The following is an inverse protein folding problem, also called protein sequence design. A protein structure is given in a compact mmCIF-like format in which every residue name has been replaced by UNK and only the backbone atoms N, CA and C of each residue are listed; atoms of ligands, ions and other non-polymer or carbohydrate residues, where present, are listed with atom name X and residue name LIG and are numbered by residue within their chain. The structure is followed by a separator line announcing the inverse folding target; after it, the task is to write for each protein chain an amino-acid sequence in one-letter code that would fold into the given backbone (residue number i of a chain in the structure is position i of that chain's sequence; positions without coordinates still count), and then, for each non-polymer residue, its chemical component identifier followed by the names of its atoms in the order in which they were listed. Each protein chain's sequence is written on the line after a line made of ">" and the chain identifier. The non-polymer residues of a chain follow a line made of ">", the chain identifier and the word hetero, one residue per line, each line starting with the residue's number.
data_IF_980327717791
#
_entry.id   IF_980327717791
#
_cell.length_a   1.000
_cell.length_b   1.000
_cell.length_c   1.000
_cell.angle_alpha   90.00
_cell.angle_beta   90.00
_cell.angle_gamma   90.00
#
_symmetry.space_group_name_H-M   'P 1'
#
loop_
_entity.id
_entity.type
_entity.pdbx_description
1 polymer ?
#
# COMPACT_ATOMS: atom_id res chain seq x y z
N UNK A 1 -3.39 55.51 21.65
CA UNK A 1 -2.35 55.11 22.34
C UNK A 1 -2.13 53.63 21.77
N UNK A 2 -1.16 53.50 20.45
CA UNK A 2 -1.22 52.09 19.76
C UNK A 2 -0.78 51.24 20.68
N UNK A 3 -1.85 50.02 20.55
CA UNK A 3 -1.11 48.53 21.23
C UNK A 3 0.27 48.13 20.53
N UNK A 4 1.72 47.64 20.88
CA UNK A 4 2.85 47.41 20.51
C UNK A 4 2.51 45.80 19.59
N UNK A 5 2.42 45.69 18.54
CA UNK A 5 2.64 44.98 17.44
C UNK A 5 3.73 43.98 18.13
N UNK A 6 3.07 42.81 19.33
CA UNK A 6 4.18 41.42 19.70
C UNK A 6 3.81 40.54 19.00
N UNK A 7 4.70 40.60 17.98
CA UNK A 7 4.67 39.64 17.08
C UNK A 7 5.45 38.62 17.79
N UNK A 8 4.85 37.39 17.97
CA UNK A 8 5.22 36.10 19.15
C UNK A 8 6.63 35.43 18.71
N UNK A 9 7.15 35.78 19.41
CA UNK A 9 8.81 35.40 19.38
C UNK A 9 9.18 33.77 18.71
N UNK A 10 9.93 34.07 17.80
CA UNK A 10 10.22 32.45 16.84
C UNK A 10 10.52 31.39 17.45
N UNK A 11 10.43 30.57 17.48
CA UNK A 11 10.97 29.25 17.84
C UNK A 11 12.64 29.39 17.90
N UNK A 12 13.06 28.84 18.61
CA UNK A 12 14.47 29.12 19.01
C UNK A 12 14.99 27.91 17.83
N UNK A 13 14.69 26.93 17.70
CA UNK A 13 15.13 25.66 16.77
C UNK A 13 15.67 25.79 15.21
N UNK A 14 14.46 27.31 14.68
CA UNK A 14 13.57 27.50 13.25
C UNK A 14 15.36 28.37 13.44
N UNK A 15 15.19 28.90 13.91
CA UNK A 15 16.74 30.73 14.29
C UNK A 15 17.79 29.14 14.16
N UNK A 16 18.07 28.58 14.58
CA UNK A 16 19.20 27.94 14.49
C UNK A 16 19.27 26.67 13.49
N UNK A 17 18.46 26.39 12.74
CA UNK A 17 18.18 25.56 11.54
C UNK A 17 18.46 26.90 10.72
N UNK A 18 18.12 27.64 10.46
CA UNK A 18 18.38 28.77 9.61
C UNK A 18 19.85 29.45 9.75
N UNK A 19 20.36 29.26 10.71
CA UNK A 19 21.68 30.08 10.73
C UNK A 19 22.89 28.58 10.53
N UNK A 20 22.02 27.40 10.10
CA UNK A 20 23.18 26.38 10.24
C UNK A 20 23.24 26.46 8.71
N UNK A 21 21.67 26.32 8.19
CA UNK A 21 21.44 26.33 6.43
C UNK A 21 22.31 27.89 5.79
N UNK A 22 22.22 28.83 6.29
CA UNK A 22 23.03 30.36 6.32
C UNK A 22 24.34 29.29 5.95
N UNK A 23 24.74 29.04 6.87
CA UNK A 23 26.66 28.69 7.19
C UNK A 23 27.00 27.71 5.89
N UNK A 24 25.84 27.21 6.02
CA UNK A 24 26.69 25.67 4.59
C UNK A 24 25.96 26.41 3.57
N UNK A 25 25.24 27.10 3.13
CA UNK A 25 25.01 27.04 1.68
C UNK A 25 25.46 28.50 1.50
N UNK A 26 26.10 29.71 2.36
CA UNK A 26 25.99 30.81 1.72
C UNK A 26 25.09 31.71 1.59
N UNK A 27 24.03 31.40 1.42
CA UNK A 27 22.48 32.20 1.35
C UNK A 27 22.74 33.23 2.14
N UNK A 28 21.22 34.33 2.32
CA UNK A 28 21.09 35.41 3.58
C UNK A 28 20.46 34.93 4.31
N UNK A 29 20.92 35.29 5.71
CA UNK A 29 20.02 34.70 6.79
C UNK A 29 18.87 34.61 6.40
N UNK A 30 18.36 35.92 6.00
CA UNK A 30 16.25 36.03 5.59
C UNK A 30 15.77 35.12 4.87
N UNK A 31 17.00 34.67 3.85
CA UNK A 31 16.59 33.37 2.63
C UNK A 31 16.70 32.00 3.17
N UNK A 32 17.67 31.75 4.19
CA UNK A 32 17.71 30.67 4.78
C UNK A 32 16.46 30.71 5.66
N UNK A 33 15.59 31.61 6.83
CA UNK A 33 14.75 31.44 7.64
C UNK A 33 13.45 31.26 6.68
N UNK A 34 13.36 31.89 5.42
CA UNK A 34 12.00 31.77 4.84
C UNK A 34 12.21 30.20 4.45
N UNK A 35 13.07 29.47 4.14
CA UNK A 35 13.19 28.33 3.52
C UNK A 35 12.58 27.34 5.23
N UNK A 36 13.46 27.66 6.18
CA UNK A 36 13.38 26.70 7.25
C UNK A 36 11.69 26.79 7.89
N UNK A 37 11.10 28.29 7.35
CA UNK A 37 9.87 28.11 7.95
C UNK A 37 8.80 28.08 7.15
N UNK A 38 9.13 27.38 5.88
CA UNK A 38 8.36 27.27 4.82
C UNK A 38 6.86 26.21 5.54
N UNK A 39 6.19 26.23 4.77
CA UNK A 39 4.85 25.48 5.50
C UNK A 39 5.28 23.75 5.40
N UNK A 40 5.20 23.79 3.58
CA UNK A 40 5.70 22.55 3.35
C UNK A 40 7.28 21.92 4.01
N UNK A 41 8.28 22.67 4.38
CA UNK A 41 9.19 22.04 5.75
C UNK A 41 8.96 22.13 6.92
N UNK A 42 7.13 21.80 7.32
CA UNK A 42 7.13 21.87 8.66
C UNK A 42 6.53 20.24 9.30
N UNK A 43 7.33 19.38 8.16
CA UNK A 43 6.91 17.85 8.55
C UNK A 43 5.65 17.49 8.43
N UNK A 44 4.97 16.99 7.00
CA UNK A 44 3.18 16.65 6.86
C UNK A 44 3.74 15.14 7.28
N UNK A 45 4.68 14.11 6.61
CA UNK A 45 4.18 12.93 7.21
C UNK A 45 5.10 12.55 9.03
N UNK A 46 5.66 13.72 9.54
CA UNK A 46 6.02 13.12 11.02
C UNK A 46 6.94 14.85 11.40
N UNK A 47 7.98 14.26 12.39
CA UNK A 47 8.38 15.72 12.53
C UNK A 47 9.12 16.45 11.75
N UNK A 48 9.00 17.80 11.76
CA UNK A 48 9.81 18.91 10.66
C UNK A 48 11.26 18.37 10.71
N UNK A 49 11.85 18.22 9.98
CA UNK A 49 13.37 17.92 9.54
C UNK A 49 14.18 18.98 9.85
N UNK A 50 14.86 18.44 10.76
CA UNK A 50 16.15 19.51 11.42
C UNK A 50 17.47 19.28 9.82
N UNK A 51 17.30 20.52 9.91
CA UNK A 51 18.33 20.98 8.51
C UNK A 51 19.95 20.93 9.11
N UNK A 52 19.88 20.74 10.08
CA UNK A 52 21.32 20.41 10.88
C UNK A 52 21.99 19.32 10.71
N UNK A 53 20.36 17.78 10.42
CA UNK A 53 20.44 16.64 10.61
C UNK A 53 20.87 16.10 8.89
N UNK A 54 20.43 17.13 8.27
CA UNK A 54 20.40 17.36 7.18
C UNK A 54 21.78 17.25 6.20
N UNK A 55 22.54 18.24 7.13
CA UNK A 55 24.02 18.65 6.89
C UNK A 55 24.59 17.82 7.45
N UNK A 56 24.46 17.54 8.43
CA UNK A 56 25.29 16.33 8.67
C UNK A 56 25.09 14.90 8.06
N UNK A 57 23.93 14.31 7.99
CA UNK A 57 24.56 12.86 6.78
C UNK A 57 25.39 13.29 6.21
N UNK A 58 25.88 14.46 5.46
CA UNK A 58 26.70 14.26 4.18
C UNK A 58 28.10 13.83 4.46
N UNK A 59 28.60 14.11 5.67
CA UNK A 59 30.06 14.14 6.25
C UNK A 59 29.46 12.95 7.76
N UNK A 60 28.90 12.48 7.56
CA UNK A 60 28.78 11.71 9.44
C UNK A 60 28.19 10.17 8.63
N UNK A 61 27.09 9.83 7.78
CA UNK A 61 26.96 8.72 6.98
C UNK A 61 27.84 8.13 6.11
N UNK A 62 28.45 7.13 6.59
CA UNK A 62 29.45 6.22 6.31
C UNK A 62 29.24 5.63 4.53
N UNK A 63 28.05 5.73 4.38
CA UNK A 63 27.80 5.68 2.97
C UNK A 63 28.08 6.87 1.51
N UNK A 64 27.68 7.91 2.86
CA UNK A 64 27.35 9.44 1.79
C UNK A 64 29.14 9.96 2.08
N UNK A 65 30.00 9.81 3.13
CA UNK A 65 31.31 10.50 3.03
C UNK A 65 32.56 9.72 2.99
N UNK A 66 34.02 10.00 2.77
CA UNK A 66 34.87 8.90 3.20
C UNK A 66 35.91 9.58 3.95
N UNK A 67 37.02 9.32 4.53
CA UNK A 67 37.51 9.71 5.18
C UNK A 67 38.69 10.63 4.23
N UNK A 68 39.10 11.70 4.39
CA UNK A 68 39.64 12.38 3.08
C UNK A 68 41.54 12.45 3.34
N UNK A 69 42.29 11.72 2.23
CA UNK A 69 43.52 11.45 2.70
C UNK A 69 44.60 12.39 3.01
N UNK A 70 44.57 12.12 4.19
CA UNK A 70 45.69 12.99 4.84
C UNK A 70 45.00 14.30 5.75
N UNK A 71 43.34 13.87 6.16
CA UNK A 71 42.90 15.22 7.33
C UNK A 71 41.76 14.21 8.34
N UNK A 72 41.95 14.74 9.36
CA UNK A 72 41.07 13.92 10.49
C UNK A 72 39.21 14.52 9.87
N UNK A 73 39.03 15.14 8.84
CA UNK A 73 37.87 15.91 8.27
C UNK A 73 37.32 14.68 7.35
N UNK A 74 35.90 13.94 7.55
CA UNK A 74 35.06 13.31 6.32
C UNK A 74 34.60 14.71 5.67
N UNK A 75 34.70 14.32 3.80
CA UNK A 75 34.25 14.81 3.22
C UNK A 75 32.72 14.02 2.40
N UNK A 76 32.04 14.90 1.95
CA UNK A 76 31.17 14.11 0.92
C UNK A 76 31.62 13.85 0.25
N UNK A 77 31.12 12.46 -0.74
CA UNK A 77 31.48 11.93 -1.62
C UNK A 77 30.12 12.17 -2.89
N UNK A 78 28.99 12.48 -2.08
CA UNK A 78 27.52 12.84 -2.75
C UNK A 78 27.27 13.85 -3.34
N UNK A 79 27.30 13.61 -4.98
CA UNK A 79 27.08 14.95 -6.06
C UNK A 79 25.30 15.15 -6.73
N UNK A 80 25.07 15.93 -7.27
CA UNK A 80 23.77 15.63 -8.38
C UNK A 80 22.91 13.89 -8.78
N UNK A 81 24.27 13.52 -9.32
CA UNK A 81 24.37 12.60 -10.04
C UNK A 81 24.41 11.57 -9.41
N UNK A 82 24.42 11.15 -7.72
CA UNK A 82 24.59 10.22 -6.96
C UNK A 82 25.78 9.96 -5.92
N UNK A 83 26.15 9.07 -5.69
CA UNK A 83 27.44 8.70 -4.98
C UNK A 83 28.70 8.82 -5.95
N UNK A 84 29.84 9.47 -5.18
CA UNK A 84 31.19 9.67 -6.23
C UNK A 84 31.34 10.42 -7.09
N UNK A 85 30.28 11.47 -7.14
CA UNK A 85 29.82 12.31 -7.77
C UNK A 85 30.08 13.54 -7.71
N UNK A 86 30.51 14.14 -6.46
CA UNK A 86 30.77 14.95 -5.87
C UNK A 86 31.75 16.37 -6.46
N UNK A 87 32.64 15.58 -6.95
CA UNK A 87 33.77 16.70 -7.85
C UNK A 87 33.40 16.94 -9.50
N UNK A 88 32.52 15.46 -9.99
CA UNK A 88 31.97 16.38 -11.35
C UNK A 88 30.75 17.35 -11.13
N UNK A 89 30.06 17.09 -10.08
CA UNK A 89 28.42 17.67 -10.09
C UNK A 89 27.97 17.66 -8.88
N UNK A 90 28.63 18.92 -8.12
CA UNK A 90 28.66 18.86 -6.42
C UNK A 90 27.17 19.17 -6.30
N UNK A 91 26.75 19.09 -4.90
CA UNK A 91 25.17 19.08 -4.37
C UNK A 91 25.50 20.92 -4.05
N UNK A 92 24.24 21.18 -4.41
CA UNK A 92 24.02 22.69 -3.96
C UNK A 92 22.57 22.46 -2.97
N UNK A 93 23.05 24.08 -2.23
CA UNK A 93 21.33 23.80 -1.50
C UNK A 93 21.04 25.97 -0.75
N UNK A 94 21.55 26.21 -2.40
CA UNK A 94 22.10 27.55 -2.49
C UNK A 94 20.47 28.54 -2.78
N UNK A 95 19.34 27.83 -2.60
CA UNK A 95 18.36 28.24 -2.64
C UNK A 95 17.56 27.78 -1.85
N UNK A 96 16.47 28.57 -2.03
CA UNK A 96 14.88 28.09 -0.82
C UNK A 96 14.26 27.07 -1.80
N UNK A 97 14.11 26.76 -3.09
CA UNK A 97 13.93 25.28 -3.69
C UNK A 97 14.51 24.32 -3.43
N UNK A 98 16.04 24.37 -3.68
CA UNK A 98 16.86 23.20 -3.44
C UNK A 98 16.88 22.94 -1.81
N UNK A 99 16.65 23.31 -0.56
CA UNK A 99 16.31 23.07 0.31
C UNK A 99 15.14 22.40 0.45
N UNK A 100 13.55 22.69 0.04
CA UNK A 100 12.47 22.19 0.15
C UNK A 100 12.78 21.10 -1.14
N UNK A 101 13.02 20.78 -1.88
CA UNK A 101 13.48 19.52 -2.75
C UNK A 101 14.03 18.69 -1.83
N UNK A 102 15.35 18.80 -0.78
CA UNK A 102 15.57 17.75 -0.28
C UNK A 102 14.32 17.46 0.69
N UNK A 103 13.78 18.27 1.26
CA UNK A 103 12.93 18.03 2.39
C UNK A 103 11.80 17.99 1.81
N UNK A 104 11.32 17.81 0.62
CA UNK A 104 10.07 16.98 0.04
C UNK A 104 10.54 15.78 -0.82
N UNK A 105 11.53 15.71 -0.91
CA UNK A 105 12.08 14.30 -1.65
C UNK A 105 12.01 13.39 -0.42
N UNK A 106 12.02 13.81 0.87
CA UNK A 106 12.66 13.27 2.51
C UNK A 106 11.07 12.71 3.02
N UNK A 107 10.03 13.36 2.48
CA UNK A 107 8.49 13.55 3.37
C UNK A 107 8.09 12.32 2.01
N UNK A 108 8.29 12.43 0.83
CA UNK A 108 7.66 11.52 -0.17
C UNK A 108 8.74 9.70 0.81
N UNK A 109 9.87 10.59 0.91
CA UNK A 109 10.55 8.54 0.97
C UNK A 109 10.01 8.50 2.55
N UNK A 110 9.49 8.60 3.66
CA UNK A 110 8.81 8.32 5.13
C UNK A 110 7.60 8.08 4.57
N UNK A 111 6.85 8.61 3.65
CA UNK A 111 5.75 7.89 3.09
C UNK A 111 5.69 6.37 3.05
N UNK A 112 6.88 5.66 2.97
CA UNK A 112 7.27 4.44 2.87
C UNK A 112 7.39 3.92 4.79
N UNK A 113 7.13 2.32 4.87
CA UNK A 113 7.85 1.87 5.53
C UNK A 113 9.12 1.69 5.69
N UNK A 114 10.24 1.36 6.28
CA UNK A 114 11.20 1.26 6.22
C UNK A 114 11.91 -0.46 6.77
N UNK A 115 13.08 -0.87 6.41
CA UNK A 115 13.37 -2.22 6.15
C UNK A 115 14.63 -2.31 7.35
N UNK A 116 15.52 -2.93 8.28
CA UNK A 116 16.49 -2.63 9.03
C UNK A 116 17.75 -2.87 8.15
N UNK A 117 17.73 -3.49 6.68
CA UNK A 117 18.43 -3.14 5.80
C UNK A 117 18.40 -2.48 4.21
N UNK A 118 19.11 -1.96 3.50
CA UNK A 118 18.58 -2.12 2.25
C UNK A 118 18.80 -3.01 1.23
N UNK A 119 17.75 -3.27 0.33
CA UNK A 119 17.89 -3.82 -0.40
C UNK A 119 17.57 -3.60 -2.17
N UNK A 120 18.42 -4.48 -3.37
CA UNK A 120 18.56 -4.58 -4.41
C UNK A 120 16.55 -3.40 -5.09
N UNK A 121 16.35 -4.14 -5.25
CA UNK A 121 14.60 -3.36 -5.55
C UNK A 121 14.42 -2.18 -5.52
N UNK A 122 14.95 -1.81 -4.22
CA UNK A 122 14.82 -0.35 -3.71
C UNK A 122 15.76 0.91 -3.94
N UNK A 123 16.10 0.39 -5.04
CA UNK A 123 17.79 1.42 -6.07
C UNK A 123 17.17 2.67 -5.91
N UNK A 124 18.29 4.02 -5.34
CA UNK A 124 17.90 4.97 -5.99
C UNK A 124 17.36 5.60 -7.37
N UNK A 125 17.96 5.50 -8.45
CA UNK A 125 17.36 5.82 -9.70
C UNK A 125 16.28 5.40 -9.70
N UNK A 126 15.40 4.70 -9.88
CA UNK A 126 13.84 4.02 -9.93
C UNK A 126 13.49 4.77 -8.88
N UNK A 127 14.01 5.34 -7.80
CA UNK A 127 13.02 5.83 -6.62
C UNK A 127 12.96 7.54 -6.97
N UNK A 128 14.52 8.27 -7.36
CA UNK A 128 14.11 9.41 -7.80
C UNK A 128 13.28 9.70 -9.01
N UNK A 129 13.15 8.96 -9.77
CA UNK A 129 11.69 9.18 -10.91
C UNK A 129 10.68 8.80 -10.01
N UNK A 130 10.18 7.62 -9.14
CA UNK A 130 8.95 7.46 -8.26
C UNK A 130 8.83 9.29 -7.34
N UNK A 131 10.07 9.97 -7.14
CA UNK A 131 9.64 11.38 -6.35
C UNK A 131 9.23 12.28 -7.33
N UNK A 132 10.22 12.32 -8.60
CA UNK A 132 9.83 13.17 -9.39
C UNK A 132 8.11 13.60 -10.35
N UNK A 133 8.34 12.41 -10.45
CA UNK A 133 6.41 12.31 -10.82
C UNK A 133 5.66 12.34 -9.43
N UNK A 134 5.43 11.98 -8.68
CA UNK A 134 4.78 12.15 -7.37
C UNK A 134 4.85 13.64 -6.99
N UNK A 135 5.95 14.44 -7.02
CA UNK A 135 5.80 15.91 -6.80
C UNK A 135 5.36 16.77 -7.91
N UNK A 136 5.80 16.30 -8.88
CA UNK A 136 5.27 16.95 -10.26
C UNK A 136 3.75 16.87 -10.63
N UNK A 137 2.95 15.90 -10.04
CA UNK A 137 1.86 15.72 -10.24
C UNK A 137 1.45 16.61 -9.37
N UNK A 138 1.55 17.14 -8.21
CA UNK A 138 0.75 18.13 -6.79
C UNK A 138 1.92 19.17 -6.97
N UNK A 139 2.90 19.78 -7.11
CA UNK A 139 4.03 21.00 -6.94
C UNK A 139 4.45 20.80 -8.53
N UNK A 140 4.21 21.36 -9.54
CA UNK A 140 5.10 21.14 -10.74
C UNK A 140 6.14 22.18 -11.00
N UNK A 141 6.55 23.06 -9.63
CA UNK A 141 7.67 23.63 -9.29
C UNK A 141 9.27 22.58 -8.83
N UNK A 142 8.75 21.13 -8.49
CA UNK A 142 9.23 20.29 -8.19
C UNK A 142 9.37 19.17 -8.53
N UNK A 143 9.00 19.18 -10.05
CA UNK A 143 9.26 17.68 -11.10
C UNK A 143 10.25 17.26 -11.15
N UNK A 144 11.46 17.56 -10.60
CA UNK A 144 12.48 17.27 -11.00
C UNK A 144 13.67 17.29 -9.75
N UNK A 145 14.12 16.02 -9.07
CA UNK A 145 14.92 15.93 -8.30
C UNK A 145 16.39 15.04 -8.66
N UNK A 146 17.34 15.77 -7.85
CA UNK A 146 18.56 14.55 -8.67
C UNK A 146 18.66 13.24 -7.59
N UNK A 147 19.42 12.24 -8.47
CA UNK A 147 19.20 11.18 -8.08
C UNK A 147 20.08 11.39 -6.42
N UNK A 148 20.97 12.24 -6.79
CA UNK A 148 22.40 12.84 -5.43
C UNK A 148 21.29 13.56 -3.90
N UNK A 149 19.90 14.38 -4.55
CA UNK A 149 18.82 15.04 -3.42
C UNK A 149 18.29 13.37 -3.30
N UNK A 150 17.79 12.53 -3.77
CA UNK A 150 17.46 11.41 -3.28
C UNK A 150 17.67 10.54 -2.51
N UNK A 151 18.78 10.52 -2.85
CA UNK A 151 19.94 9.57 -1.74
C UNK A 151 20.37 10.56 -0.26
N UNK A 152 20.47 11.88 -0.90
CA UNK A 152 20.70 12.34 0.63
C UNK A 152 19.59 12.86 1.42
N UNK A 153 18.01 12.76 0.80
CA UNK A 153 16.78 12.59 1.51
C UNK A 153 17.01 11.43 2.59
N UNK A 154 16.92 10.40 1.56
CA UNK A 154 16.67 8.95 2.52
C UNK A 154 17.41 8.76 3.28
N UNK A 155 18.55 9.43 3.83
CA UNK A 155 19.77 9.43 4.50
C UNK A 155 19.22 10.18 5.70
N UNK A 156 19.14 11.42 5.77
CA UNK A 156 18.69 12.53 6.38
C UNK A 156 17.39 11.83 7.28
N UNK A 157 16.06 10.85 6.59
CA UNK A 157 15.25 10.32 7.50
C UNK A 157 15.56 9.21 8.17
N UNK A 158 16.70 8.79 8.01
CA UNK A 158 16.93 7.54 8.84
C UNK A 158 16.89 6.23 7.93
N UNK A 159 16.66 6.26 6.48
CA UNK A 159 16.29 5.04 5.76
C UNK A 159 17.85 4.48 5.88
N UNK A 160 17.64 3.49 5.82
CA UNK A 160 19.23 2.65 5.41
C UNK A 160 19.81 2.60 3.99
N UNK A 161 20.99 3.43 3.79
CA UNK A 161 21.29 3.54 2.38
C UNK A 161 22.88 2.81 2.13
N UNK A 162 23.03 2.29 0.97
CA UNK A 162 24.42 1.35 0.73
C UNK A 162 24.43 1.52 -0.72
N UNK A 163 25.71 1.81 -1.69
CA UNK A 163 26.13 1.61 -2.68
C UNK A 163 25.75 0.66 -3.03
N UNK A 164 25.99 0.57 -4.49
CA UNK A 164 26.19 -0.73 -4.82
C UNK A 164 27.11 -1.43 -4.92
N UNK A 165 27.18 -2.91 -4.13
CA UNK A 165 28.01 -3.86 -3.91
C UNK A 165 29.49 -4.23 -5.27
N UNK A 166 28.70 -4.29 -6.26
CA UNK A 166 29.66 -4.79 -7.35
C UNK A 166 30.26 -3.70 -8.81
N UNK A 167 29.63 -2.73 -8.30
CA UNK A 167 30.54 -1.82 -9.50
C UNK A 167 31.14 -0.59 -8.39
N UNK A 168 32.56 -0.37 -8.69
CA UNK A 168 32.88 0.79 -7.77
C UNK A 168 32.57 2.71 -8.06
N UNK A 169 32.10 2.26 -9.57
CA UNK A 169 31.94 3.68 -10.08
C UNK A 169 30.04 3.88 -10.35
N UNK A 170 29.16 3.19 -9.76
CA UNK A 170 28.18 3.13 -9.76
C UNK A 170 27.54 4.20 -9.14
N UNK A 171 26.55 5.35 -9.58
CA UNK A 171 26.49 6.92 -8.80
C UNK A 171 25.42 5.76 -7.87
N UNK A 172 24.57 4.78 -8.19
CA UNK A 172 23.35 4.78 -7.51
C UNK A 172 23.22 4.01 -5.92
N UNK A 173 22.65 4.35 -4.42
CA UNK A 173 22.65 3.38 -3.76
C UNK A 173 21.29 2.36 -3.74
N UNK A 174 20.79 1.86 -3.27
CA UNK A 174 20.41 0.80 -2.38
C UNK A 174 19.57 1.48 -1.12
N UNK A 175 17.97 1.31 -0.94
CA UNK A 175 17.95 1.56 0.05
C UNK A 175 16.96 0.63 1.17
N UNK A 176 16.90 0.41 2.56
CA UNK A 176 16.06 -0.74 3.42
C UNK A 176 14.90 0.50 2.91
N UNK A 177 14.06 0.18 1.95
CA UNK A 177 12.32 0.05 1.68
C UNK A 177 11.88 -1.18 1.65
N UNK A 178 10.56 -1.62 1.86
CA UNK A 178 10.24 -3.00 1.26
C UNK A 178 9.65 -2.93 -0.49
N UNK A 179 10.05 -3.89 -1.01
CA UNK A 179 10.23 -4.04 -2.13
C UNK A 179 8.72 -4.17 -2.95
N UNK A 180 8.04 -4.46 -1.88
CA UNK A 180 6.23 -4.56 -2.73
C UNK A 180 5.94 -2.88 -2.81
N UNK A 181 6.32 -2.21 -1.44
CA UNK A 181 5.81 -0.97 -1.47
C UNK A 181 6.59 -0.37 -2.85
N UNK A 182 7.57 -0.41 -2.92
CA UNK A 182 8.45 0.41 -3.81
C UNK A 182 7.77 -0.02 -5.08
N UNK A 183 7.58 -1.33 -5.49
CA UNK A 183 6.93 -1.50 -6.95
C UNK A 183 5.61 -1.17 -7.25
N UNK A 184 4.68 -0.96 -5.77
CA UNK A 184 3.46 -0.21 -5.97
C UNK A 184 3.98 0.90 -6.89
N UNK A 185 4.54 2.11 -5.65
CA UNK A 185 4.85 3.22 -6.26
C UNK A 185 5.20 3.51 -7.85
N UNK A 186 5.91 2.87 -8.59
CA UNK A 186 6.69 2.82 -9.79
C UNK A 186 5.32 2.42 -10.46
N UNK A 187 4.34 1.48 -10.07
CA UNK A 187 3.16 1.31 -10.97
C UNK A 187 2.03 2.42 -10.53
N UNK A 188 2.02 2.92 -10.18
CA UNK A 188 0.91 3.92 -9.79
C UNK A 188 1.53 5.07 -10.86
N UNK A 189 2.98 5.12 -10.80
CA UNK A 189 3.77 6.58 -12.40
C UNK A 189 2.93 5.87 -13.38
N UNK A 190 3.26 4.69 -14.09
CA UNK A 190 3.02 4.19 -15.07
C UNK A 190 1.60 4.11 -15.53
N UNK A 191 1.01 3.80 -14.54
CA UNK A 191 -0.72 4.16 -14.88
C UNK A 191 -1.16 5.24 -15.51
N UNK A 192 -0.58 6.59 -15.05
CA UNK A 192 -1.08 8.03 -15.43
C UNK A 192 -0.52 7.83 -16.88
N UNK A 193 0.15 7.30 -17.97
CA UNK A 193 0.44 7.57 -19.03
C UNK A 193 -0.31 6.69 -20.15
N UNK A 194 -1.36 6.32 -19.93
CA UNK A 194 -2.26 5.51 -20.70
C UNK A 194 -2.36 4.36 -21.39
N UNK A 195 -1.35 3.72 -20.99
CA UNK A 195 -1.59 2.01 -20.56
C UNK A 195 -2.01 0.88 -19.41
N UNK A 196 -2.95 0.12 -19.87
CA UNK A 196 -4.01 0.11 -19.11
C UNK A 196 -3.27 -1.40 -17.80
N UNK A 197 -2.58 -1.10 -17.46
CA UNK A 197 -1.94 -2.37 -16.02
C UNK A 197 -2.00 -1.32 -15.00
N UNK A 198 -3.61 -0.48 -14.86
CA UNK A 198 -3.83 -0.48 -13.28
C UNK A 198 -3.90 -0.97 -12.18
N UNK A 199 -2.71 -0.81 -11.25
CA UNK A 199 -2.99 -1.22 -9.89
C UNK A 199 -4.76 -1.50 -9.57
N UNK A 200 -5.19 -2.66 -8.88
CA UNK A 200 -6.48 -3.18 -8.56
C UNK A 200 -6.72 -2.84 -7.21
N UNK A 201 -5.27 -3.02 -6.65
CA UNK A 201 -5.80 -3.45 -5.06
C UNK A 201 -4.56 -2.86 -4.73
N UNK A 202 -4.52 -2.53 -3.05
CA UNK A 202 -3.73 -1.33 -2.58
C UNK A 202 -3.22 -1.57 -1.19
N UNK A 203 -3.20 -2.77 -0.98
CA UNK A 203 -1.92 -3.85 0.07
C UNK A 203 -0.93 -3.50 -0.29
N UNK A 204 -0.47 -3.11 -0.95
CA UNK A 204 1.08 -3.02 -1.08
C UNK A 204 1.22 -1.16 -0.95
N UNK A 205 0.07 -0.48 -1.11
CA UNK A 205 0.24 1.46 -0.67
C UNK A 205 1.44 1.89 0.32
N UNK A 206 2.03 2.75 0.13
CA UNK A 206 2.99 2.94 1.64
C UNK A 206 2.29 3.43 2.46
N UNK A 207 2.02 3.17 3.71
CA UNK A 207 1.11 4.00 4.52
C UNK A 207 0.87 5.90 4.26
N UNK A 208 2.09 6.23 4.16
CA UNK A 208 1.60 7.67 4.30
C UNK A 208 1.14 7.97 3.01
N UNK A 209 0.78 7.12 1.65
CA UNK A 209 0.94 7.61 0.54
C UNK A 209 -0.05 8.78 0.34
N UNK A 210 -1.07 7.88 0.79
CA UNK A 210 -2.46 8.64 0.36
C UNK A 210 -2.74 10.05 1.49
N UNK A 211 -1.96 10.00 2.55
CA UNK A 211 -2.05 11.20 3.04
C UNK A 211 -1.81 12.38 2.67
N UNK A 212 -0.25 12.31 2.13
CA UNK A 212 0.46 12.67 1.36
C UNK A 212 0.14 13.67 0.28
N UNK A 213 -0.80 12.89 -0.44
CA UNK A 213 -1.33 12.94 -1.78
C UNK A 213 -2.26 14.22 -1.45
N UNK A 214 -3.12 14.16 -0.64
CA UNK A 214 -4.09 14.69 -0.07
C UNK A 214 -3.55 15.97 0.70
N UNK A 215 -2.46 16.01 1.41
CA UNK A 215 -1.74 17.13 2.14
C UNK A 215 -1.40 18.41 0.73
N UNK A 216 -1.02 17.53 -0.03
CA UNK A 216 -0.05 18.79 -1.23
C UNK A 216 -0.67 19.41 -1.79
N UNK A 217 -2.46 18.33 -2.28
CA UNK A 217 -3.42 18.47 -3.08
C UNK A 217 -4.08 20.00 -2.30
N UNK A 218 -4.40 19.68 -1.26
CA UNK A 218 -4.93 21.27 -0.40
C UNK A 218 -3.45 22.10 -0.52
N UNK A 219 -2.36 22.07 -0.18
CA UNK A 219 -1.85 22.84 -0.59
C UNK A 219 -1.67 23.74 -1.84
N UNK A 220 -1.30 22.98 -2.79
CA UNK A 220 -1.69 23.57 -4.08
C UNK A 220 -3.13 24.15 -4.38
N UNK A 221 -3.60 23.37 -3.94
CA UNK A 221 -5.52 24.54 -4.03
C UNK A 221 -5.49 25.87 -3.14
N UNK A 222 -4.93 25.27 -2.01
CA UNK A 222 -5.24 26.56 -0.82
C UNK A 222 -3.92 27.31 -0.41
N UNK A 223 -2.73 27.15 -0.48
CA UNK A 223 -1.70 27.48 -0.50
C UNK A 223 -2.04 27.21 1.67
N UNK A 224 -2.47 26.83 2.38
CA UNK A 224 -2.70 26.47 3.58
C UNK A 224 -1.77 25.60 3.86
N UNK A 225 -0.71 25.51 5.27
CA UNK A 225 -0.14 24.79 5.59
C UNK A 225 -0.44 23.49 6.28
N UNK A 226 -0.17 21.95 5.09
CA UNK A 226 -0.68 20.72 5.26
C UNK A 226 -0.47 20.40 6.81
N UNK A 227 -2.01 19.73 7.66
CA UNK A 227 -1.94 18.82 8.35
C UNK A 227 -0.44 17.79 8.60
N UNK A 228 -0.41 17.74 9.59
CA UNK A 228 0.29 16.45 10.14
C UNK A 228 -0.43 15.24 10.21
N UNK A 229 0.50 14.16 9.91
CA UNK A 229 0.10 12.57 10.03
C UNK A 229 0.18 12.30 10.94
N UNK A 230 -0.98 11.80 11.49
CA UNK A 230 -0.90 10.77 12.74
C UNK A 230 -0.12 9.48 12.92
N UNK A 231 0.04 8.81 11.70
CA UNK A 231 0.83 7.44 11.35
C UNK A 231 0.02 6.56 11.11
N UNK A 232 -1.49 6.89 10.95
CA UNK A 232 -2.24 5.64 10.24
C UNK A 232 -2.64 5.89 9.22
N UNK A 233 -3.04 4.95 8.58
CA UNK A 233 -3.27 4.46 7.44
C UNK A 233 -5.07 3.98 7.38
N UNK A 234 -5.65 4.97 7.59
CA UNK A 234 -6.83 4.70 8.17
C UNK A 234 -7.51 3.59 6.87
N UNK A 235 -7.33 4.06 5.59
CA UNK A 235 -7.56 3.06 4.43
C UNK A 235 -6.35 1.86 4.05
N UNK A 236 -5.96 0.79 4.62
CA UNK A 236 -5.07 -0.02 5.10
C UNK A 236 -5.73 -1.36 4.57
N UNK A 237 -5.33 -1.73 3.16
CA UNK A 237 -6.48 -2.89 2.46
C UNK A 237 -5.39 -3.71 3.38
N UNK A 238 -6.22 -4.94 3.25
CA UNK A 238 -5.84 -6.35 4.11
C UNK A 238 -5.13 -6.76 3.54
N UNK A 239 -3.64 -7.34 4.07
CA UNK A 239 -2.31 -7.60 3.56
C UNK A 239 -2.69 -9.68 3.49
N UNK A 240 -3.69 -9.98 4.33
CA UNK A 240 -3.55 -11.56 3.83
C UNK A 240 -5.32 -11.94 5.14
N UNK A 241 -5.72 -13.17 4.75
CA UNK A 241 -6.77 -13.88 5.82
C UNK A 241 -6.08 -15.61 5.59
N UNK A 242 -6.76 -16.52 6.71
CA UNK A 242 -6.66 -17.77 6.58
C UNK A 242 -6.51 -18.73 5.33
N UNK A 243 -7.55 -18.22 4.55
CA UNK A 243 -8.00 -18.65 3.28
C UNK A 243 -7.13 -18.09 2.31
N UNK A 244 -6.32 -16.87 2.45
CA UNK A 244 -5.50 -16.24 1.16
C UNK A 244 -3.87 -17.17 1.45
N UNK A 245 -3.99 -17.24 3.15
CA UNK A 245 -2.56 -17.83 3.28
C UNK A 245 -2.21 -19.52 3.02
N UNK A 246 -3.60 -19.74 3.13
CA UNK A 246 -3.73 -21.79 2.69
C UNK A 246 -3.45 -21.81 1.00
N UNK A 247 -4.05 -20.96 0.36
CA UNK A 247 -3.78 -21.05 -0.59
C UNK A 247 -2.99 -20.70 -1.82
N UNK A 248 -2.11 -19.63 -1.11
CA UNK A 248 -0.84 -19.03 -0.98
C UNK A 248 0.04 -20.29 -1.25
N UNK A 249 0.05 -20.96 -0.20
CA UNK A 249 1.12 -22.39 0.48
C UNK A 249 0.51 -23.54 -0.65
N UNK A 250 -0.07 -23.54 -1.83
CA UNK A 250 -0.39 -24.58 -2.41
C UNK A 250 0.36 -24.04 -4.03
N UNK A 251 1.18 -23.00 -3.85
CA UNK A 251 1.70 -22.68 -5.64
C UNK A 251 2.86 -23.85 -5.61
N UNK A 252 2.49 -23.67 -6.49
CA UNK A 252 3.86 -24.58 -7.09
C UNK A 252 3.93 -24.96 -8.68
N UNK A 253 4.41 -25.74 -9.46
CA UNK A 253 4.56 -26.06 -11.00
C UNK A 253 3.25 -26.81 -11.21
N UNK A 254 2.88 -26.46 -12.09
CA UNK A 254 1.21 -27.02 -12.12
C UNK A 254 0.51 -26.85 -13.98
N UNK A 255 -0.07 -27.64 -14.20
CA UNK A 255 -0.84 -27.73 -15.70
C UNK A 255 -1.69 -26.39 -15.40
N UNK A 256 -1.84 -25.70 -16.46
CA UNK A 256 -3.56 -25.03 -16.84
C UNK A 256 -4.87 -25.56 -15.87
N UNK A 257 -5.26 -24.79 -15.40
CA UNK A 257 -6.74 -25.10 -14.55
C UNK A 257 -6.08 -26.12 -13.41
N UNK A 258 -5.01 -26.20 -12.96
CA UNK A 258 -4.49 -26.91 -11.99
C UNK A 258 -4.52 -26.31 -10.48
N UNK A 259 -4.86 -26.98 -9.15
CA UNK A 259 -4.80 -26.10 -8.10
C UNK A 259 -3.22 -25.30 -8.00
N UNK A 260 -2.79 -25.94 -8.04
CA UNK A 260 -1.04 -25.25 -8.13
C UNK A 260 -0.72 -24.14 -8.71
N UNK A 261 -1.18 -24.31 -10.14
CA UNK A 261 -1.64 -23.62 -10.93
C UNK A 261 -2.01 -21.70 -10.68
N UNK A 262 -3.02 -22.61 -10.34
CA UNK A 262 -4.29 -21.46 -9.93
C UNK A 262 -3.38 -20.47 -8.46
N UNK A 263 -3.42 -21.39 -7.42
CA UNK A 263 -2.29 -20.81 -6.45
C UNK A 263 -0.74 -19.82 -7.18
N UNK A 264 -0.03 -20.20 -7.59
CA UNK A 264 0.85 -19.23 -7.91
C UNK A 264 0.81 -18.18 -8.65
N UNK A 265 -0.52 -18.26 -10.06
CA UNK A 265 -0.68 -16.82 -10.61
C UNK A 265 -1.62 -16.37 -9.75
N UNK A 266 -2.46 -16.94 -8.76
CA UNK A 266 -2.89 -16.26 -7.55
C UNK A 266 -2.17 -15.37 -6.78
N UNK A 267 -0.98 -15.74 -6.43
CA UNK A 267 0.08 -15.37 -5.46
C UNK A 267 0.95 -13.85 -6.38
N UNK A 268 0.68 -14.41 -7.59
CA UNK A 268 2.14 -13.36 -8.49
C UNK A 268 0.60 -12.17 -8.42
N UNK A 269 -0.10 -12.72 -9.40
CA UNK A 269 -1.58 -11.35 -9.44
C UNK A 269 -1.73 -10.35 -7.95
N UNK A 270 -1.28 -11.10 -6.68
CA UNK A 270 -1.51 -10.36 -5.28
C UNK A 270 0.05 -9.75 -5.28
N UNK A 271 1.00 -10.44 -5.65
CA UNK A 271 2.43 -9.34 -5.08
C UNK A 271 2.40 -8.23 -6.56
N UNK A 272 2.02 -8.70 -7.15
CA UNK A 272 1.74 -7.55 -8.54
C UNK A 272 1.01 -6.20 -8.34
N UNK A 273 -0.03 -6.53 -7.43
CA UNK A 273 -1.43 -5.30 -7.36
C UNK A 273 -2.49 -5.26 -8.07
N UNK A 274 -2.34 -6.86 -9.30
CA UNK A 274 -3.64 -6.79 -9.88
C UNK A 274 -5.24 -7.81 -9.75
N UNK A 275 -4.51 -7.90 -8.29
CA UNK A 275 -6.19 -8.28 -7.25
C UNK A 275 -5.84 -8.04 -5.36
N UNK A 276 -6.87 -8.07 -4.79
CA UNK A 276 -6.83 -7.92 -2.99
C UNK A 276 -6.94 -9.48 -2.90
N UNK A 277 -6.33 -9.67 -1.27
CA UNK A 277 -6.70 -10.65 -0.61
C UNK A 277 -7.89 -11.21 -0.54
N UNK A 278 -8.14 -12.23 -1.10
CA UNK A 278 -9.25 -13.03 -1.14
C UNK A 278 -10.01 -13.33 0.68
N UNK A 279 -10.70 -12.52 1.23
CA UNK A 279 -10.40 -12.31 2.64
C UNK A 279 -11.58 -13.84 3.05
N UNK A 280 -11.84 -14.07 2.26
CA UNK A 280 -13.05 -15.76 2.36
C UNK A 280 -12.89 -15.93 1.18
N UNK A 281 -13.42 -17.70 1.04
CA UNK A 281 -13.25 -18.38 0.33
C UNK A 281 -13.75 -17.95 -1.29
N UNK A 282 -14.98 -17.68 -0.80
CA UNK A 282 -15.88 -17.40 -2.07
C UNK A 282 -15.53 -15.77 -2.79
N UNK A 283 -15.02 -14.82 -2.23
CA UNK A 283 -14.51 -13.73 -2.65
C UNK A 283 -13.29 -13.97 -4.20
N UNK A 284 -12.86 -15.50 -3.56
CA UNK A 284 -11.72 -15.96 -4.73
C UNK A 284 -12.71 -15.95 -6.38
N UNK A 285 -13.83 -16.36 -6.36
CA UNK A 285 -14.30 -16.43 -7.98
C UNK A 285 -14.49 -15.04 -8.51
N UNK A 286 -15.00 -14.39 -7.24
CA UNK A 286 -15.59 -12.56 -7.49
C UNK A 286 -14.00 -12.11 -8.19
N UNK A 287 -12.90 -12.37 -7.77
CA UNK A 287 -11.25 -11.94 -8.15
C UNK A 287 -10.95 -12.94 -9.57
N UNK A 288 -11.23 -13.75 -9.54
CA UNK A 288 -10.90 -14.40 -11.12
C UNK A 288 -11.92 -13.96 -12.06
N UNK A 289 -13.09 -13.55 -12.15
CA UNK A 289 -14.04 -12.98 -12.81
C UNK A 289 -13.57 -11.80 -13.49
N UNK A 290 -13.35 -10.90 -12.39
CA UNK A 290 -12.85 -9.31 -12.38
C UNK A 290 -11.53 -9.27 -13.39
N UNK A 291 -10.54 -10.57 -13.10
CA UNK A 291 -9.93 -10.99 -14.15
C UNK A 291 -9.68 -11.42 -15.47
N UNK A 292 -11.26 -12.03 -15.97
CA UNK A 292 -11.69 -12.79 -16.93
C UNK A 292 -10.94 -13.84 -17.27
N UNK A 293 -10.49 -14.80 -15.99
CA UNK A 293 -10.18 -16.03 -16.01
C UNK A 293 -10.71 -17.12 -16.51
N UNK A 294 -10.16 -18.01 -17.03
CA UNK A 294 -10.50 -19.08 -18.44
C UNK A 294 -11.31 -20.32 -16.77
N UNK A 295 -12.28 -20.49 -17.36
CA UNK A 295 -13.17 -21.46 -16.85
C UNK A 295 -12.41 -22.69 -15.81
N UNK A 296 -11.56 -23.05 -16.41
CA UNK A 296 -10.79 -24.09 -16.35
C UNK A 296 -10.18 -23.96 -14.64
N UNK A 297 -9.95 -22.23 -14.50
CA UNK A 297 -9.11 -21.87 -13.27
C UNK A 297 -10.27 -21.31 -12.41
N UNK A 298 -11.69 -21.41 -12.70
CA UNK A 298 -12.85 -20.96 -11.70
C UNK A 298 -13.33 -22.26 -11.46
N UNK A 299 -12.82 -23.41 -11.63
CA UNK A 299 -13.27 -24.71 -11.68
C UNK A 299 -12.04 -25.03 -10.65
N UNK A 300 -10.95 -25.11 -10.86
CA UNK A 300 -10.02 -25.55 -10.05
C UNK A 300 -10.58 -24.36 -8.38
N UNK A 301 -11.00 -22.94 -8.67
CA UNK A 301 -10.86 -22.52 -7.76
C UNK A 301 -12.19 -22.75 -6.42
N UNK A 302 -13.07 -23.61 -7.53
CA UNK A 302 -14.74 -24.60 -6.66
C UNK A 302 -13.80 -25.09 -5.77
N UNK A 303 -13.15 -26.05 -6.84
CA UNK A 303 -12.60 -27.18 -6.02
C UNK A 303 -11.60 -26.60 -4.87
N UNK A 304 -10.48 -25.85 -4.54
CA UNK A 304 -9.90 -25.05 -3.50
C UNK A 304 -10.92 -24.70 -2.24
N UNK A 305 -12.17 -23.67 -3.01
CA UNK A 305 -12.84 -23.66 -1.95
C UNK A 305 -13.62 -24.78 -0.93
N UNK A 306 -13.59 -25.34 -1.58
CA UNK A 306 -14.23 -27.21 -0.97
C UNK A 306 -12.99 -27.96 0.14
N UNK A 307 -12.15 -27.78 -0.86
CA UNK A 307 -10.67 -28.41 0.07
C UNK A 307 -10.72 -27.65 1.32
N UNK A 308 -10.37 -26.29 1.13
CA UNK A 308 -10.15 -25.56 2.36
C UNK A 308 -11.20 -25.90 3.56
N UNK A 309 -12.52 -26.18 2.77
CA UNK A 309 -13.60 -26.47 4.10
C UNK A 309 -13.60 -27.40 4.55
N UNK A 310 -13.12 -28.67 3.59
CA UNK A 310 -12.52 -30.20 4.14
C UNK A 310 -11.45 -30.28 5.35
N UNK A 311 -10.58 -29.64 4.74
CA UNK A 311 -8.68 -29.77 5.37
C UNK A 311 -8.36 -28.81 6.31
N UNK A 312 -8.57 -27.58 6.43
CA UNK A 312 -8.45 -26.60 7.10
C UNK A 312 -8.88 -26.54 8.25
N UNK A 313 -7.92 -26.65 9.63
CA UNK A 313 -8.41 -26.14 10.83
C UNK A 313 -8.64 -24.88 11.17
N UNK A 314 -8.73 -23.68 10.23
CA UNK A 314 -9.21 -22.55 10.06
C UNK A 314 -10.42 -22.36 9.61
N UNK A 315 -10.73 -23.20 8.74
CA UNK A 315 -12.21 -22.76 8.07
C UNK A 315 -13.00 -22.24 9.13
N UNK A 316 -13.98 -21.40 8.88
CA UNK A 316 -15.10 -21.17 9.37
C UNK A 316 -16.14 -21.08 8.48
N UNK A 317 -15.82 -22.35 7.51
CA UNK A 317 -17.12 -22.69 6.66
C UNK A 317 -17.63 -22.02 5.38
N UNK A 318 -17.80 -22.11 4.54
CA UNK A 318 -18.28 -21.53 3.28
C UNK A 318 -19.47 -20.86 2.68
N UNK A 319 -19.39 -20.16 1.74
CA UNK A 319 -20.22 -19.45 1.15
C UNK A 319 -19.98 -20.03 -0.52
N UNK A 320 -21.09 -20.67 -1.23
CA UNK A 320 -20.78 -21.38 -2.29
C UNK A 320 -20.94 -20.38 -3.40
N UNK A 321 -20.60 -20.36 -4.51
CA UNK A 321 -20.83 -19.46 -5.76
C UNK A 321 -22.50 -19.32 -5.64
N UNK A 322 -22.21 -17.63 -6.14
CA UNK A 322 -24.03 -17.18 -6.72
C UNK A 322 -24.10 -17.69 -8.29
N UNK A 323 -25.08 -18.10 -8.14
CA UNK A 323 -25.73 -18.80 -9.77
C UNK A 323 -26.62 -17.68 -10.17
N UNK A 324 -27.65 -17.32 -9.55
CA UNK A 324 -29.23 -16.39 -9.71
C UNK A 324 -29.30 -16.24 -8.61
N UNK A 325 -30.02 -14.90 -9.16
CA UNK A 325 -30.72 -13.77 -7.74
C UNK A 325 -32.09 -13.45 -8.30
N UNK A 326 -33.04 -13.56 -7.64
CA UNK A 326 -34.40 -12.62 -8.27
C UNK A 326 -35.07 -12.14 -7.01
N UNK A 327 -35.89 -11.19 -7.32
CA UNK A 327 -36.65 -10.19 -6.60
C UNK A 327 -38.16 -10.29 -7.02
N UNK A 328 -39.34 -10.91 -6.27
CA UNK A 328 -40.93 -11.00 -6.81
C UNK A 328 -41.19 -9.65 -6.09
N UNK A 329 -41.83 -8.61 -6.64
CA UNK A 329 -42.40 -7.75 -5.54
C UNK A 329 -44.24 -8.27 -5.44
N UNK A 330 -44.30 -7.64 -4.26
CA UNK A 330 -46.08 -8.41 -4.31
C UNK A 330 -46.69 -7.09 -3.24
N UNK A 331 -47.93 -6.75 -3.66
CA UNK A 331 -48.92 -5.52 -3.07
C UNK A 331 -49.66 -5.61 -1.78
N UNK A 332 -49.18 -7.00 -1.16
CA UNK A 332 -49.90 -7.73 0.22
C UNK A 332 -51.09 -7.97 0.53
N UNK A 333 -51.47 -9.34 0.54
CA UNK A 333 -53.08 -9.51 0.73
C UNK A 333 -53.69 -9.47 2.29
N UNK A 334 -53.45 -8.12 2.40
CA UNK A 334 -54.09 -7.22 3.82
C UNK A 334 -53.03 -7.06 4.78
N UNK A 335 -51.75 -7.61 4.50
CA UNK A 335 -50.76 -7.62 5.58
C UNK A 335 -49.76 -6.63 5.62
N UNK A 336 -49.53 -6.01 4.16
CA UNK A 336 -48.64 -4.44 3.45
C UNK A 336 -47.79 -5.18 2.30
N UNK A 337 -47.44 -4.34 1.31
CA UNK A 337 -46.68 -4.81 0.83
C UNK A 337 -45.09 -5.76 1.28
N UNK A 338 -44.52 -5.94 -0.34
CA UNK A 338 -43.46 -6.51 0.27
C UNK A 338 -42.43 -7.05 -0.78
N UNK A 339 -41.59 -8.16 -0.04
CA UNK A 339 -41.05 -8.32 -1.88
C UNK A 339 -40.00 -9.91 -1.15
N UNK A 340 -40.47 -10.72 -1.76
CA UNK A 340 -39.50 -12.48 -1.88
C UNK A 340 -38.45 -12.26 -2.75
N UNK A 341 -37.27 -12.29 -2.04
CA UNK A 341 -36.03 -12.71 -2.69
C UNK A 341 -35.69 -13.84 -2.86
N UNK A 342 -34.92 -14.67 -3.87
CA UNK A 342 -34.31 -15.63 -4.00
C UNK A 342 -33.00 -16.14 -4.68
N UNK A 343 -31.92 -16.44 -3.97
CA UNK A 343 -30.48 -16.42 -4.50
C UNK A 343 -30.42 -18.14 -4.48
N UNK A 344 -30.07 -18.04 -5.43
CA UNK A 344 -29.62 -19.73 -6.11
C UNK A 344 -27.86 -19.70 -5.85
N UNK A 345 -27.34 -20.79 -5.26
CA UNK A 345 -25.73 -20.86 -5.38
C UNK A 345 -25.67 -22.50 -5.59
N UNK A 346 -24.55 -22.36 -6.19
CA UNK A 346 -23.84 -24.12 -6.45
C UNK A 346 -23.58 -24.49 -5.38
N UNK A 347 -23.99 -26.35 -5.32
CA UNK A 347 -23.89 -27.17 -4.10
C UNK A 347 -22.09 -27.03 -4.70
N UNK A 348 -21.56 -27.81 -3.66
CA UNK A 348 -20.20 -28.38 -3.35
C UNK A 348 -19.87 -29.45 -4.72
N UNK A 349 -20.36 -30.05 -4.73
CA UNK A 349 -20.70 -31.18 -5.08
C UNK A 349 -20.69 -30.91 -6.88
N UNK A 350 -21.47 -29.39 -7.71
CA UNK A 350 -21.14 -28.91 -8.63
C UNK A 350 -22.93 -29.64 -9.49
N UNK A 351 -23.44 -30.89 -8.93
CA UNK A 351 -24.39 -31.16 -9.43
C UNK A 351 -25.71 -30.44 -9.49
N UNK A 352 -25.92 -29.94 -8.31
CA UNK A 352 -27.05 -28.96 -8.10
C UNK A 352 -27.00 -27.61 -7.40
N UNK A 353 -28.13 -27.50 -6.07
CA UNK A 353 -28.41 -25.86 -5.62
C UNK A 353 -27.95 -26.10 -4.24
N UNK A 354 -27.83 -24.93 -3.63
CA UNK A 354 -27.92 -24.26 -1.97
C UNK A 354 -29.69 -23.35 -2.50
N UNK A 355 -30.53 -23.21 -1.99
CA UNK A 355 -31.54 -21.90 -2.14
C UNK A 355 -31.40 -21.23 -0.62
N UNK A 356 -31.23 -19.87 -0.74
CA UNK A 356 -31.35 -18.56 -0.06
C UNK A 356 -32.79 -18.00 0.04
N UNK A 357 -33.57 -17.90 0.91
CA UNK A 357 -35.13 -17.46 0.37
C UNK A 357 -35.55 -16.28 1.34
N UNK A 358 -35.66 -14.71 1.32
CA UNK A 358 -36.16 -14.15 2.11
C UNK A 358 -37.43 -13.49 1.67
N UNK A 359 -38.58 -13.70 2.57
CA UNK A 359 -39.56 -12.92 2.82
C UNK A 359 -39.39 -11.99 3.68
N UNK A 360 -40.12 -10.22 2.87
CA UNK A 360 -39.95 -9.26 3.53
C UNK A 360 -41.59 -8.71 3.37
N UNK A 361 -42.36 -9.66 3.44
CA UNK A 361 -43.60 -9.36 3.64
C UNK A 361 -44.00 -8.60 5.08
N UNK A 362 -44.45 -7.49 5.30
CA UNK A 362 -44.99 -7.01 6.59
C UNK A 362 -45.70 -8.38 7.18
N UNK A 363 -45.42 -8.42 8.66
CA UNK A 363 -46.49 -9.36 9.27
C UNK A 363 -45.99 -10.62 9.00
N UNK A 364 -45.04 -11.09 7.93
CA UNK A 364 -44.71 -12.31 7.62
C UNK A 364 -43.23 -12.30 7.00
N UNK A 365 -42.50 -11.91 7.98
CA UNK A 365 -41.06 -12.42 7.72
C UNK A 365 -40.46 -13.50 7.82
N UNK A 366 -40.10 -14.43 7.24
CA UNK A 366 -39.26 -15.57 7.34
C UNK A 366 -38.07 -15.92 5.96
N UNK A 367 -37.22 -16.43 6.57
CA UNK A 367 -35.87 -16.39 5.77
C UNK A 367 -35.06 -17.48 6.45
N UNK A 368 -35.06 -18.33 5.03
CA UNK A 368 -34.92 -19.65 5.39
C UNK A 368 -33.36 -19.84 4.02
N UNK A 369 -32.97 -20.77 4.41
CA UNK A 369 -31.81 -21.53 3.22
C UNK A 369 -31.76 -23.27 3.54
N UNK A 370 -31.47 -23.91 2.27
CA UNK A 370 -31.64 -25.24 2.27
C UNK A 370 -30.54 -25.77 0.93
N UNK A 371 -30.27 -27.26 1.73
CA UNK A 371 -30.09 -28.12 0.35
C UNK A 371 -31.38 -28.83 -0.45
N UNK A 372 -31.02 -28.20 -1.99
CA UNK A 372 -31.55 -28.75 -3.03
C UNK A 372 -30.96 -30.38 -3.11
N UNK A 373 -29.49 -30.40 -3.21
CA UNK A 373 -28.70 -31.63 -3.17
C UNK A 373 -28.63 -32.55 -2.03
N UNK A 374 -29.68 -33.51 -2.36
CA UNK A 374 -29.96 -34.47 -1.32
C UNK A 374 -28.45 -35.41 -0.75
N UNK A 375 -27.27 -35.57 -1.81
CA UNK A 375 -25.63 -35.38 -1.71
C UNK A 375 -24.96 -34.84 -0.72
N UNK A 376 -25.28 -33.55 -1.01
CA UNK A 376 -24.56 -32.85 -0.44
C UNK A 376 -24.95 -32.18 0.84
N UNK A 377 -26.50 -32.81 1.37
CA UNK A 377 -27.34 -32.86 2.55
C UNK A 377 -26.98 -33.62 3.57
N UNK A 378 -26.34 -34.70 2.87
CA UNK A 378 -26.01 -35.70 3.61
C UNK A 378 -24.11 -35.79 4.49
N UNK A 379 -23.66 -34.97 3.40
CA UNK A 379 -21.97 -34.56 4.07
C UNK A 379 -21.54 -33.26 4.50
N UNK A 380 -22.78 -32.34 4.30
CA UNK A 380 -22.19 -31.05 4.76
C UNK A 380 -23.51 -30.34 5.69
N UNK A 381 -23.40 -29.48 6.71
CA UNK A 381 -24.47 -28.64 7.67
C UNK A 381 -24.41 -27.35 7.33
N UNK A 382 -25.41 -26.68 7.72
CA UNK A 382 -25.07 -25.41 8.34
C UNK A 382 -24.29 -25.05 9.31
N UNK A 383 -23.69 -23.78 9.48
CA UNK A 383 -23.30 -23.60 10.31
C UNK A 383 -23.86 -22.71 11.07
N UNK A 384 -23.89 -23.39 12.98
CA UNK A 384 -25.35 -22.96 13.56
C UNK A 384 -24.72 -21.20 13.78
N UNK A 385 -25.97 -20.88 14.43
CA UNK A 385 -25.63 -19.55 15.12
C UNK A 385 -25.44 -18.25 13.90
N UNK A 386 -25.10 -18.16 12.80
CA UNK A 386 -25.16 -17.53 11.93
C UNK A 386 -26.64 -16.72 11.30
N UNK A 387 -26.46 -15.21 11.02
CA UNK A 387 -27.69 -15.17 10.55
C UNK A 387 -27.93 -15.10 8.72
N UNK A 388 -29.48 -15.49 8.73
CA UNK A 388 -29.70 -15.98 7.53
C UNK A 388 -29.19 -15.45 6.16
N UNK A 389 -28.21 -14.46 6.19
CA UNK A 389 -28.10 -13.77 4.67
C UNK A 389 -25.93 -14.07 5.07
N UNK A 390 -25.70 -14.54 6.37
CA UNK A 390 -23.91 -14.87 6.48
C UNK A 390 -24.27 -16.32 6.43
N UNK A 391 -24.99 -17.05 5.79
CA UNK A 391 -25.16 -18.57 6.02
C UNK A 391 -24.08 -19.08 5.72
N UNK A 392 -23.35 -20.14 6.34
CA UNK A 392 -22.11 -20.78 5.40
C UNK A 392 -22.73 -22.47 5.72
N UNK A 393 -21.87 -23.46 4.75
CA UNK A 393 -21.42 -24.51 5.38
C UNK A 393 -20.71 -25.05 5.48
N UNK A 394 -20.20 -26.31 6.33
CA UNK A 394 -18.98 -27.13 6.78
C UNK A 394 -19.24 -28.76 6.86
N UNK A 395 -18.13 -29.43 6.21
CA UNK A 395 -18.49 -30.61 6.27
C UNK A 395 -18.93 -30.96 7.40
N UNK A 396 -19.92 -32.20 7.69
CA UNK A 396 -20.31 -32.97 8.83
C UNK A 396 -19.04 -33.44 9.13
N UNK A 397 -18.88 -33.49 10.52
CA UNK A 397 -17.53 -34.11 11.06
C UNK A 397 -17.76 -36.04 11.30
N UNK A 398 -17.23 -36.95 10.46
CA UNK A 398 -17.92 -38.22 11.00
C UNK A 398 -17.91 -38.27 12.33
N UNK A 399 -18.96 -38.77 13.06
CA UNK A 399 -19.36 -39.15 14.45
C UNK A 399 -18.22 -40.51 14.46
N UNK A 400 -17.33 -39.98 14.98
CA UNK A 400 -16.50 -41.32 15.83
C UNK A 400 -17.39 -42.29 16.65
N UNK A 401 -17.81 -42.97 15.98
CA UNK A 401 -18.86 -44.02 16.82
C UNK A 401 -17.73 -44.69 17.55
N UNK A 402 -18.01 -44.31 19.02
CA UNK A 402 -17.54 -45.23 19.70
C UNK A 402 -17.67 -46.35 19.80
N UNK A 403 -17.03 -47.09 19.49
CA UNK A 403 -17.32 -48.67 19.62
C UNK A 403 -16.95 -48.98 20.97
#
# INVERSE_FOLDING_TARGET
>A
MSDTNNIPARPREIERDARALQKFSGMKYTQALRAVEHPLAQGILGERICTRDIIRVLTAHPALSTDAAGADERITHLGRNGLRSADQSPLELSSEHDYLSVVLAAEVLRAFSATDAPNSDAGSYGLKHTVEEFLGEYLPDFSYVSNGTTIWAAAAVGIPVRGHTTDTDDPNANFGLPSDQVNYARRMRRSSGGQRDSIRAHHHRPPGYTFLQGALTEWRDSRTAPGRWDGVDENAAPRTSPFHKWLVAQAGPGDMGSRARLADDYAAGFRDGDHGVAQQPEHLIGILRALNADEAFLDAAREAIVDWARTSPDSTGIRTELISSSRDDHDGWGAGSGDTERYTYRCPCGRDTIIEEHENTSGFREHDHWFGCDICRQEWQFVDGLPTREWRIEPRRAVALSI
#
